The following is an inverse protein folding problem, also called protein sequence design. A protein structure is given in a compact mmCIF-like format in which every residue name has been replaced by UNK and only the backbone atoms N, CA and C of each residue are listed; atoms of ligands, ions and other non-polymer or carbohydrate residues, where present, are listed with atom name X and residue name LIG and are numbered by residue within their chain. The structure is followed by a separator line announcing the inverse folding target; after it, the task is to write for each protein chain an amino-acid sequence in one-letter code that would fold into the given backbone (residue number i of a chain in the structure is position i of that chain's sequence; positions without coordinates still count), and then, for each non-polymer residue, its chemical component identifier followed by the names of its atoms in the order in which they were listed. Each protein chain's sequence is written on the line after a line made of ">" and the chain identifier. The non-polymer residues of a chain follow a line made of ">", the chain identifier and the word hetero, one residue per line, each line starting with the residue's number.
data_IF_038015954563
#
_entry.id   IF_038015954563
#
_cell.length_a   1.000
_cell.length_b   1.000
_cell.length_c   1.000
_cell.angle_alpha   90.00
_cell.angle_beta   90.00
_cell.angle_gamma   90.00
#
_symmetry.space_group_name_H-M   'P 1'
#
loop_
_entity.id
_entity.type
_entity.pdbx_description
1 polymer ?
#
# COMPACT_ATOMS: atom_id res chain seq x y z
N UNK A 1 -6.99 -17.72 -12.06
CA UNK A 1 -7.39 -16.51 -10.89
C UNK A 1 -8.57 -16.12 -12.24
N UNK A 2 -9.41 -15.21 -11.73
CA UNK A 2 -10.03 -14.26 -12.05
C UNK A 2 -9.18 -13.29 -11.42
N UNK A 3 -9.20 -11.94 -12.25
CA UNK A 3 -8.28 -10.71 -11.93
C UNK A 3 -9.02 -9.76 -12.40
N UNK A 4 -9.04 -8.84 -11.64
CA UNK A 4 -10.10 -7.24 -11.96
C UNK A 4 -9.13 -6.17 -11.48
N UNK A 5 -9.62 -4.77 -12.23
CA UNK A 5 -8.80 -3.82 -11.45
C UNK A 5 -10.38 -2.72 -10.72
N UNK A 6 -9.83 -2.88 -9.46
CA UNK A 6 -11.47 -2.42 -8.43
C UNK A 6 -10.73 -0.71 -8.04
N UNK A 7 -11.91 0.11 -7.54
CA UNK A 7 -11.51 1.53 -7.03
C UNK A 7 -11.83 1.44 -5.54
N UNK A 8 -11.55 2.48 -4.56
CA UNK A 8 -12.60 2.69 -3.36
C UNK A 8 -11.74 3.66 -3.26
N UNK A 9 -12.45 4.15 -1.84
CA UNK A 9 -11.64 5.95 -1.59
C UNK A 9 -11.45 5.05 -0.02
N UNK A 10 -10.41 6.90 -0.07
CA UNK A 10 -9.47 6.68 1.26
C UNK A 10 -9.80 7.97 1.68
N UNK A 11 -8.75 8.61 2.56
CA UNK A 11 -8.40 9.87 3.39
C UNK A 11 -8.45 10.87 1.95
N UNK A 12 -9.03 12.10 2.31
CA UNK A 12 -8.65 13.59 1.16
C UNK A 12 -7.33 13.34 0.63
N UNK A 13 -6.80 14.09 -0.15
CA UNK A 13 -5.54 14.80 -0.67
C UNK A 13 -4.93 15.34 0.20
N UNK A 14 -4.04 15.29 0.81
CA UNK A 14 -3.25 16.26 1.64
C UNK A 14 -2.56 17.35 0.97
N UNK A 15 -1.99 16.95 0.07
CA UNK A 15 -1.69 17.98 -1.06
C UNK A 15 -2.61 18.33 -1.88
N UNK A 16 -3.35 19.42 -1.33
CA UNK A 16 -4.35 20.40 -2.44
C UNK A 16 -3.72 21.38 -3.30
N UNK A 17 -4.03 21.28 -4.80
CA UNK A 17 -3.19 22.52 -5.50
C UNK A 17 -4.37 23.41 -5.75
N UNK A 18 -5.17 23.23 -5.47
CA UNK A 18 -6.68 24.09 -6.03
C UNK A 18 -7.30 23.91 -4.14
N UNK A 19 -7.35 24.97 -3.39
CA UNK A 19 -8.15 24.53 -2.09
C UNK A 19 -9.45 25.15 -1.98
N UNK A 20 -9.69 25.83 -3.20
CA UNK A 20 -10.93 26.34 -3.17
C UNK A 20 -11.94 25.96 -4.31
N UNK A 21 -11.29 24.76 -5.06
CA UNK A 21 -11.88 23.63 -5.98
C UNK A 21 -13.10 23.27 -5.13
N UNK A 22 -14.06 22.87 -6.06
CA UNK A 22 -15.12 22.36 -5.91
C UNK A 22 -14.45 20.70 -5.69
N UNK A 23 -14.36 20.13 -4.55
CA UNK A 23 -14.41 18.24 -4.55
C UNK A 23 -12.65 18.85 -3.75
N UNK A 24 -11.73 19.54 -3.52
CA UNK A 24 -11.04 19.58 -3.03
C UNK A 24 -10.24 18.58 -1.96
N UNK A 25 -11.59 18.68 -0.91
CA UNK A 25 -11.67 17.65 -0.10
C UNK A 25 -12.31 16.31 -0.22
N UNK A 26 -12.81 16.02 -1.56
CA UNK A 26 -13.28 14.77 -1.63
C UNK A 26 -12.38 13.75 -1.47
N UNK A 27 -12.76 12.46 -0.70
CA UNK A 27 -11.97 11.29 -0.38
C UNK A 27 -11.29 10.94 -1.87
N UNK A 28 -9.94 10.26 -1.51
CA UNK A 28 -8.99 10.10 -2.42
C UNK A 28 -9.53 9.26 -3.65
N UNK A 29 -9.39 8.85 -4.60
CA UNK A 29 -9.84 7.26 -5.17
C UNK A 29 -8.45 6.88 -5.59
N UNK A 30 -8.30 5.42 -4.51
CA UNK A 30 -7.32 4.53 -4.97
C UNK A 30 -7.74 3.13 -5.49
N UNK A 31 -6.58 3.09 -6.61
CA UNK A 31 -7.10 1.91 -7.42
C UNK A 31 -6.28 0.27 -6.37
N UNK A 32 -6.73 -0.79 -7.26
CA UNK A 32 -6.15 -1.84 -6.47
C UNK A 32 -6.20 -2.91 -7.46
N UNK A 33 -5.61 -4.21 -7.69
CA UNK A 33 -5.51 -5.54 -8.79
C UNK A 33 -6.23 -6.40 -7.80
N UNK A 34 -7.25 -6.94 -7.87
CA UNK A 34 -7.68 -8.03 -7.15
C UNK A 34 -7.47 -9.22 -7.70
N UNK A 35 -7.30 -10.50 -7.39
CA UNK A 35 -6.70 -11.83 -7.60
C UNK A 35 -7.64 -12.86 -6.97
N UNK A 36 -9.16 -13.46 -7.55
CA UNK A 36 -9.57 -14.51 -6.79
C UNK A 36 -9.46 -15.92 -7.60
N UNK A 37 -8.99 -16.91 -7.02
CA UNK A 37 -8.53 -18.52 -7.09
C UNK A 37 -9.59 -18.77 -7.63
N UNK A 38 -9.90 -19.24 -9.18
CA UNK A 38 -11.18 -20.10 -9.37
C UNK A 38 -11.24 -21.23 -8.78
N UNK A 39 -10.26 -21.81 -8.68
CA UNK A 39 -10.25 -23.45 -8.65
C UNK A 39 -11.17 -23.64 -7.04
N UNK A 40 -11.14 -22.56 -6.45
CA UNK A 40 -11.75 -22.64 -4.96
C UNK A 40 -13.00 -21.70 -4.76
N UNK A 41 -13.28 -21.39 -5.67
CA UNK A 41 -14.39 -20.75 -6.05
C UNK A 41 -16.35 -21.28 -5.27
N UNK A 42 -16.02 -22.47 -4.92
CA UNK A 42 -17.18 -23.23 -4.99
C UNK A 42 -17.68 -23.75 -3.46
N UNK A 43 -16.95 -23.24 -2.55
CA UNK A 43 -16.76 -23.76 -1.58
C UNK A 43 -16.06 -22.86 -0.44
N UNK A 44 -15.87 -22.91 0.97
CA UNK A 44 -15.96 -21.62 1.84
C UNK A 44 -15.32 -20.38 1.74
N UNK A 45 -15.63 -19.62 2.11
CA UNK A 45 -14.86 -18.51 2.40
C UNK A 45 -13.27 -18.57 2.44
N UNK A 46 -12.49 -17.51 1.87
CA UNK A 46 -11.18 -18.12 1.77
C UNK A 46 -10.26 -16.71 2.19
N UNK A 47 -8.87 -17.09 2.74
CA UNK A 47 -8.57 -16.48 3.64
C UNK A 47 -8.28 -14.89 2.20
N UNK A 48 -7.43 -13.44 2.97
CA UNK A 48 -7.56 -12.60 2.14
C UNK A 48 -5.68 -12.03 2.44
N UNK A 49 -5.05 -11.71 1.46
CA UNK A 49 -3.87 -11.58 1.43
C UNK A 49 -3.73 -9.96 1.18
N UNK A 50 -3.13 -9.16 1.65
CA UNK A 50 -3.18 -7.46 1.09
C UNK A 50 -1.24 -7.76 0.73
N UNK A 51 -1.15 -7.58 -0.51
CA UNK A 51 -0.03 -7.42 -1.13
C UNK A 51 0.36 -5.86 -1.59
N UNK A 52 1.19 -5.20 -0.77
CA UNK A 52 1.71 -3.99 -0.92
C UNK A 52 3.23 -4.17 -1.82
N UNK A 53 3.02 -3.38 -2.47
CA UNK A 53 4.19 -3.00 -3.72
C UNK A 53 4.97 -2.23 -3.15
N UNK A 54 6.69 -2.40 -3.33
CA UNK A 54 7.57 -1.23 -2.88
C UNK A 54 8.16 -0.23 -3.43
N UNK A 55 8.86 0.86 -3.29
CA UNK A 55 9.19 2.02 -4.06
C UNK A 55 8.47 2.73 -3.44
N UNK A 56 8.95 4.30 -2.98
CA UNK A 56 8.00 5.37 -2.54
C UNK A 56 7.02 5.51 -3.63
N UNK A 57 7.23 5.41 -5.05
CA UNK A 57 6.83 5.73 -6.17
C UNK A 57 6.62 4.27 -7.15
N UNK A 58 6.46 3.07 -6.79
CA UNK A 58 6.34 2.12 -7.41
C UNK A 58 5.24 1.80 -7.95
N UNK A 59 4.85 0.97 -8.17
CA UNK A 59 3.53 -0.05 -8.98
C UNK A 59 3.18 -1.07 -8.82
N UNK A 60 2.08 -1.68 -8.93
CA UNK A 60 1.88 -3.09 -9.21
C UNK A 60 2.12 -3.58 -10.23
N UNK A 61 2.92 -4.63 -10.53
CA UNK A 61 3.26 -5.02 -11.76
C UNK A 61 3.30 -6.55 -12.07
N UNK A 62 4.05 -6.88 -13.56
CA UNK A 62 4.63 -8.47 -13.47
C UNK A 62 5.60 -8.66 -12.42
N UNK A 63 6.17 -7.81 -12.22
CA UNK A 63 7.46 -8.36 -11.12
C UNK A 63 6.64 -9.06 -10.04
N UNK A 64 5.70 -8.82 -9.92
CA UNK A 64 5.15 -9.72 -8.67
C UNK A 64 4.10 -10.90 -9.04
N UNK A 65 4.37 -11.14 -10.21
CA UNK A 65 3.25 -12.47 -10.53
C UNK A 65 3.79 -13.69 -10.26
N UNK A 66 4.75 -14.18 -9.75
CA UNK A 66 5.20 -15.27 -8.63
C UNK A 66 4.50 -15.44 -7.95
N UNK A 67 4.41 -14.36 -7.22
CA UNK A 67 4.17 -14.26 -5.31
C UNK A 67 2.82 -14.37 -5.76
N UNK A 68 1.87 -13.72 -6.57
CA UNK A 68 0.71 -13.65 -6.51
C UNK A 68 0.26 -15.18 -7.14
N UNK A 69 0.44 -15.87 -8.11
CA UNK A 69 0.60 -17.35 -8.59
C UNK A 69 0.90 -17.86 -7.26
N UNK A 70 1.81 -18.21 -6.49
CA UNK A 70 2.24 -19.16 -5.76
C UNK A 70 0.65 -18.76 -4.26
N UNK A 71 0.90 -17.43 -3.88
CA UNK A 71 -0.75 -17.06 -2.80
C UNK A 71 -2.16 -17.46 -3.82
N UNK A 72 -2.07 -17.51 -4.96
CA UNK A 72 -3.46 -17.91 -5.36
C UNK A 72 -3.52 -20.13 -5.16
N UNK A 73 -2.94 -20.51 -5.60
CA UNK A 73 -2.12 -21.54 -5.51
C UNK A 73 -2.21 -22.22 -4.31
N UNK A 74 -2.15 -21.31 -3.40
CA UNK A 74 -2.37 -21.78 -2.03
C UNK A 74 -3.91 -21.84 -1.34
N UNK A 75 -4.65 -21.06 -2.41
CA UNK A 75 -6.04 -20.44 -2.24
C UNK A 75 -6.27 -19.15 -1.42
N UNK A 76 -5.44 -18.10 -1.88
CA UNK A 76 -5.73 -16.93 -1.15
C UNK A 76 -6.57 -15.74 -2.14
N UNK A 77 -7.53 -15.42 -1.50
CA UNK A 77 -7.88 -14.51 -2.71
C UNK A 77 -6.71 -13.14 -2.01
N UNK A 78 -6.29 -12.22 -2.94
CA UNK A 78 -5.16 -11.30 -2.88
C UNK A 78 -5.63 -10.22 -3.67
N UNK A 79 -5.59 -8.78 -2.99
CA UNK A 79 -5.77 -7.25 -2.94
C UNK A 79 -4.40 -6.32 -2.85
N UNK A 80 -4.00 -6.53 -4.20
CA UNK A 80 -2.63 -5.28 -4.11
C UNK A 80 -2.91 -3.78 -4.69
N UNK A 81 -3.45 -3.29 -3.54
CA UNK A 81 -3.82 -1.41 -3.45
C UNK A 81 -2.60 -0.64 -4.10
N UNK A 82 -2.73 -0.03 -4.96
CA UNK A 82 -2.40 1.43 -5.69
C UNK A 82 -2.18 2.68 -4.70
N UNK A 83 -1.30 2.37 -3.63
CA UNK A 83 -2.11 3.57 -2.72
C UNK A 83 -1.14 5.04 -3.15
N UNK A 84 -1.32 6.02 -2.70
CA UNK A 84 -1.37 7.41 -3.19
C UNK A 84 0.16 7.45 -3.29
N UNK A 85 0.71 8.02 -3.88
CA UNK A 85 2.23 8.32 -4.81
C UNK A 85 2.29 7.36 -5.82
N UNK A 86 1.65 6.17 -5.45
CA UNK A 86 2.09 5.29 -6.92
C UNK A 86 1.95 6.02 -8.61
N UNK A 87 2.77 5.27 -9.21
CA UNK A 87 2.91 5.54 -10.66
C UNK A 87 1.58 5.23 -11.48
N UNK A 88 1.84 5.62 -12.83
CA UNK A 88 0.80 5.43 -13.53
C UNK A 88 -0.57 6.30 -13.39
N UNK A 89 -0.99 7.10 -12.16
CA UNK A 89 -1.82 7.97 -11.80
C UNK A 89 -1.76 9.24 -12.24
N UNK A 90 -1.39 9.77 -12.46
CA UNK A 90 -0.75 10.96 -12.63
C UNK A 90 0.26 12.16 -11.35
N UNK A 91 0.43 13.27 -11.94
CA UNK A 91 1.23 13.78 -10.87
C UNK A 91 0.90 14.24 -9.71
N UNK A 92 -0.29 14.61 -10.00
CA UNK A 92 -1.17 15.18 -8.67
C UNK A 92 -1.64 13.56 -7.80
N UNK A 93 -1.58 12.37 -8.48
CA UNK A 93 -1.68 11.10 -7.58
C UNK A 93 -0.03 11.66 -6.92
N UNK A 94 0.77 11.23 -7.50
CA UNK A 94 2.32 10.48 -7.36
C UNK A 94 2.67 11.56 -6.59
N UNK A 95 1.83 12.87 -6.16
CA UNK A 95 2.43 13.83 -4.99
C UNK A 95 1.81 13.72 -3.60
N UNK A 96 0.88 12.89 -4.22
CA UNK A 96 -0.01 12.69 -2.80
C UNK A 96 0.85 11.53 -1.27
N UNK A 97 2.23 10.93 -2.33
CA UNK A 97 2.85 10.32 -1.13
C UNK A 97 3.42 11.37 -0.01
N UNK A 98 3.25 10.72 1.80
CA UNK A 98 3.76 11.52 2.78
C UNK A 98 4.58 11.06 3.26
N UNK A 99 5.01 9.45 3.25
CA UNK A 99 5.75 8.35 3.78
C UNK A 99 5.89 7.99 5.18
N UNK A 100 4.98 7.19 5.19
CA UNK A 100 4.30 7.20 6.20
C UNK A 100 2.99 7.22 7.18
N UNK A 101 2.54 7.95 6.72
CA UNK A 101 0.80 8.41 6.84
C UNK A 101 -0.20 7.50 6.44
N UNK A 102 -0.36 8.83 5.38
CA UNK A 102 -2.04 8.23 4.52
C UNK A 102 -2.19 7.11 3.64
N UNK A 103 -0.75 6.57 2.71
CA UNK A 103 -0.53 5.51 1.91
C UNK A 103 -0.86 4.58 2.79
N UNK A 104 -0.70 4.20 4.35
CA UNK A 104 -0.80 3.51 5.41
C UNK A 104 -2.73 3.39 5.61
N UNK A 105 -3.24 4.29 5.36
CA UNK A 105 -4.54 4.29 5.41
C UNK A 105 -4.81 4.26 4.04
N UNK A 106 -4.41 4.08 2.72
CA UNK A 106 -5.13 3.68 1.36
C UNK A 106 -5.18 2.04 1.45
N UNK A 107 -4.12 2.03 2.21
CA UNK A 107 -3.70 -0.04 2.24
C UNK A 107 -4.50 -0.35 3.11
N UNK A 108 -5.17 -0.16 4.44
CA UNK A 108 -6.04 -0.16 5.00
C UNK A 108 -7.36 -0.39 4.26
N UNK A 109 -8.20 0.75 3.64
CA UNK A 109 -9.21 0.99 3.33
C UNK A 109 -9.17 0.01 1.88
N UNK A 110 -8.13 -0.17 1.37
CA UNK A 110 -8.88 -1.53 0.41
C UNK A 110 -8.44 -2.82 1.16
N UNK A 111 -7.94 -3.16 2.23
CA UNK A 111 -8.39 -4.32 2.98
C UNK A 111 -10.06 -4.63 3.68
N UNK A 112 -10.16 -3.16 4.07
CA UNK A 112 -11.77 -2.62 4.56
C UNK A 112 -12.46 -3.11 2.93
N UNK A 113 -12.65 -2.28 1.86
CA UNK A 113 -12.92 -2.87 0.55
C UNK A 113 -13.19 -4.08 0.46
N UNK A 114 -11.93 -5.60 0.36
CA UNK A 114 -11.93 -6.62 -0.13
C UNK A 114 -12.74 -7.35 0.68
N UNK A 115 -13.20 -6.83 2.06
CA UNK A 115 -14.11 -7.62 3.17
C UNK A 115 -15.05 -7.50 2.97
N UNK A 116 -15.71 -6.25 2.30
CA UNK A 116 -16.75 -5.30 2.42
C UNK A 116 -17.41 -6.22 0.74
N UNK A 117 -16.78 -6.08 -0.13
CA UNK A 117 -17.52 -6.41 -1.52
C UNK A 117 -16.81 -7.14 -2.24
N UNK A 118 -16.13 -8.51 -1.59
CA UNK A 118 -15.68 -9.87 -2.13
C UNK A 118 -16.23 -10.57 -1.28
N UNK A 119 -17.73 -11.24 -1.71
CA UNK A 119 -18.13 -12.60 -0.50
C UNK A 119 -17.44 -13.63 -0.11
N UNK A 120 -16.26 -13.90 -1.31
CA UNK A 120 -15.75 -15.00 -0.84
C UNK A 120 -14.69 -14.65 0.43
N UNK A 121 -14.22 -13.85 0.36
CA UNK A 121 -12.92 -13.35 1.45
C UNK A 121 -13.74 -13.52 3.25
N UNK A 122 -12.66 -14.32 3.66
CA UNK A 122 -12.84 -14.76 5.44
C UNK A 122 -12.50 -13.80 5.95
N UNK A 123 -13.43 -12.57 6.99
CA UNK A 123 -12.86 -11.38 7.24
C UNK A 123 -11.89 -12.34 8.49
N UNK A 124 -11.85 -13.54 8.98
CA UNK A 124 -11.09 -13.60 10.27
C UNK A 124 -9.43 -14.04 9.73
N UNK A 125 -9.30 -14.47 8.17
CA UNK A 125 -8.11 -15.02 7.69
C UNK A 125 -7.60 -13.99 6.94
N UNK A 126 -7.38 -12.74 7.49
CA UNK A 126 -6.48 -11.45 6.63
C UNK A 126 -5.10 -11.57 6.88
N UNK A 127 -4.60 -11.37 5.95
CA UNK A 127 -2.93 -11.25 5.81
C UNK A 127 -2.47 -9.82 5.49
N UNK A 128 -1.45 -9.90 5.47
CA UNK A 128 -0.54 -8.16 4.67
C UNK A 128 0.69 -8.72 4.90
N UNK A 129 1.34 -8.72 3.16
CA UNK A 129 2.56 -8.36 3.41
C UNK A 129 3.25 -7.28 2.23
N UNK A 130 4.39 -6.87 2.58
CA UNK A 130 5.23 -6.04 1.30
C UNK A 130 6.11 -5.80 1.73
N UNK A 131 7.34 -5.50 0.87
CA UNK A 131 8.96 -5.72 0.47
C UNK A 131 9.09 -3.82 0.62
N UNK A 132 9.76 -3.77 1.06
CA UNK A 132 11.10 -2.05 1.34
C UNK A 132 9.79 -1.01 1.65
N UNK A 133 9.74 0.01 1.13
CA UNK A 133 8.68 0.60 1.14
C UNK A 133 7.03 0.21 1.79
N UNK A 134 6.31 -0.79 1.04
CA UNK A 134 5.80 -1.73 1.13
C UNK A 134 5.35 -2.63 2.52
N UNK A 135 6.98 -3.01 2.94
CA UNK A 135 7.38 -3.21 4.36
C UNK A 135 6.94 -2.55 4.99
N UNK A 136 7.84 -1.16 5.47
CA UNK A 136 7.12 -0.18 5.99
C UNK A 136 5.70 -0.05 6.35
N UNK A 137 5.12 -0.09 5.17
CA UNK A 137 3.35 0.10 5.21
C UNK A 137 2.63 -1.44 6.07
N UNK A 138 3.46 -2.53 5.44
CA UNK A 138 3.34 -3.83 6.47
C UNK A 138 3.18 -3.15 7.92
N UNK A 139 4.52 -2.86 8.24
CA UNK A 139 4.66 -2.56 10.19
C UNK A 139 3.52 -1.78 10.64
N UNK A 140 3.66 -0.32 9.81
CA UNK A 140 2.81 0.65 10.39
C UNK A 140 1.35 -0.65 10.60
N UNK A 141 0.88 -0.43 9.93
CA UNK A 141 -0.52 -1.02 9.77
C UNK A 141 -0.71 -2.35 10.34
N UNK A 142 0.09 -3.21 10.92
CA UNK A 142 0.38 -3.79 12.49
C UNK A 142 0.43 -3.46 13.59
N UNK A 143 0.65 -1.90 13.75
CA UNK A 143 1.51 -1.91 15.14
C UNK A 143 0.04 -0.79 15.32
N UNK A 144 -0.76 -0.10 14.28
CA UNK A 144 -1.46 1.21 14.86
C UNK A 144 -2.99 0.10 14.27
N UNK A 145 -2.77 -0.97 13.67
CA UNK A 145 -4.58 -1.93 14.03
C UNK A 145 -4.18 -3.40 13.95
N UNK A 146 -3.54 -3.71 14.98
CA UNK A 146 -3.47 -5.27 15.57
C UNK A 146 -4.32 -6.34 14.95
N UNK A 147 -5.15 -5.76 15.58
CA UNK A 147 -6.88 -6.69 15.13
C UNK A 147 -6.95 -6.97 13.82
N UNK A 148 -6.89 -6.01 12.71
CA UNK A 148 -6.95 -6.08 11.48
C UNK A 148 -6.38 -7.25 10.81
N UNK A 149 -5.28 -8.28 10.91
CA UNK A 149 -4.67 -8.61 10.69
C UNK A 149 -4.18 -10.08 11.33
N UNK A 150 -3.83 -11.16 10.97
CA UNK A 150 -3.82 -12.31 11.74
C UNK A 150 -2.11 -12.89 11.01
N UNK A 151 -1.77 -12.42 9.95
CA UNK A 151 -0.09 -12.58 9.49
C UNK A 151 0.67 -11.33 9.43
N UNK A 152 1.37 -11.29 9.29
CA UNK A 152 2.58 -10.59 8.24
C UNK A 152 3.64 -10.78 7.58
N UNK A 153 3.87 -10.14 6.42
CA UNK A 153 5.53 -10.06 6.01
C UNK A 153 5.97 -8.79 6.16
N UNK A 154 7.24 -8.61 6.63
CA UNK A 154 7.42 -7.13 5.92
C UNK A 154 9.12 -7.78 5.44
N UNK A 155 9.03 -8.05 4.20
CA UNK A 155 10.43 -7.58 3.87
C UNK A 155 11.00 -6.82 3.13
N UNK A 156 12.42 -6.89 3.66
CA UNK A 156 13.56 -5.49 3.95
C UNK A 156 12.64 -4.54 4.35
N UNK A 157 11.94 -3.74 5.34
CA UNK A 157 11.39 -2.52 5.63
C UNK A 157 12.35 -1.64 5.66
N UNK A 158 11.30 -0.48 5.51
CA UNK A 158 11.75 0.85 5.87
C UNK A 158 11.49 1.17 6.89
N UNK A 159 12.40 0.56 7.71
CA UNK A 159 12.48 0.49 9.62
C UNK A 159 13.08 2.27 10.51
N UNK A 160 14.11 2.49 9.63
CA UNK A 160 14.82 3.58 10.19
C UNK A 160 15.58 4.07 9.05
N UNK A 161 15.07 5.83 9.18
CA UNK A 161 15.43 6.69 7.74
C UNK A 161 16.12 7.16 8.17
N UNK A 162 17.23 7.22 9.20
CA UNK A 162 18.22 8.27 9.53
C UNK A 162 19.37 7.22 9.19
N UNK A 163 19.16 5.87 9.97
CA UNK A 163 20.52 5.04 9.72
C UNK A 163 20.19 4.93 7.87
N UNK A 164 19.19 4.36 7.21
CA UNK A 164 19.15 4.75 6.14
C UNK A 164 19.84 5.52 5.22
N UNK A 165 19.38 7.04 5.79
CA UNK A 165 19.86 7.74 4.70
C UNK A 165 21.74 7.78 4.97
N UNK A 166 21.80 7.83 6.55
CA UNK A 166 22.92 7.94 7.02
C UNK A 166 24.25 7.76 6.05
N UNK A 167 24.41 5.82 5.81
CA UNK A 167 25.03 5.46 5.16
C UNK A 167 24.83 5.74 3.46
N UNK A 168 23.84 6.02 3.11
CA UNK A 168 23.69 6.21 1.82
C UNK A 168 24.51 7.39 0.65
N UNK A 169 24.82 7.02 -0.85
CA UNK A 169 24.87 7.92 -1.09
C UNK A 169 24.39 9.36 -1.57
N UNK A 170 24.87 10.43 -1.65
CA UNK A 170 24.23 11.81 -2.44
C UNK A 170 22.81 11.90 -3.30
N UNK A 171 22.91 11.16 -4.12
CA UNK A 171 21.90 10.40 -5.12
C UNK A 171 21.19 9.64 -4.82
N UNK A 172 21.28 8.73 -3.71
CA UNK A 172 20.50 8.05 -3.22
C UNK A 172 19.40 8.72 -2.12
N UNK A 173 20.26 9.88 -1.32
CA UNK A 173 19.23 10.52 -0.40
C UNK A 173 18.54 11.69 -1.55
N UNK A 174 19.21 12.36 -2.40
CA UNK A 174 18.24 13.11 -2.82
C UNK A 174 17.15 12.48 -4.28
N UNK A 175 16.75 10.98 -4.26
CA UNK A 175 15.62 10.61 -4.30
C UNK A 175 15.08 10.26 -3.49
N UNK A 176 15.32 9.56 -2.28
CA UNK A 176 14.20 9.41 -1.30
C UNK A 176 14.00 10.16 0.03
N UNK A 177 15.05 10.89 0.07
CA UNK A 177 15.01 12.48 1.03
C UNK A 177 14.29 13.76 0.89
N UNK A 178 14.00 13.36 -0.68
CA UNK A 178 13.48 14.39 -1.24
C UNK A 178 12.69 15.55 0.00
N UNK A 179 12.50 16.90 -0.51
CA UNK A 179 11.96 17.70 0.58
C UNK A 179 9.98 17.64 0.10
N UNK A 180 10.02 16.96 -1.03
CA UNK A 180 8.59 16.79 -1.54
C UNK A 180 7.91 15.54 -0.89
N UNK A 181 9.12 14.48 -0.18
CA UNK A 181 8.72 13.16 0.32
C UNK A 181 8.38 13.41 2.02
N UNK A 182 9.07 13.91 2.51
CA UNK A 182 9.20 13.98 3.83
C UNK A 182 9.18 15.37 4.07
N UNK A 183 9.40 16.45 3.92
CA UNK A 183 9.16 17.68 3.94
C UNK A 183 10.98 18.34 4.25
N UNK A 184 11.75 17.50 4.23
CA UNK A 184 13.11 18.03 4.37
C UNK A 184 14.15 17.09 4.26
N UNK A 185 15.53 16.87 4.94
CA UNK A 185 16.46 16.10 4.44
C UNK A 185 16.76 15.43 6.33
N UNK A 186 16.53 14.18 5.75
CA UNK A 186 16.67 12.96 7.11
C UNK A 186 17.47 12.99 7.99
N UNK A 187 18.60 14.65 7.76
CA UNK A 187 19.57 15.43 9.33
C UNK A 187 18.37 15.96 9.60
N UNK A 188 17.55 16.83 8.71
CA UNK A 188 16.81 17.89 9.80
C UNK A 188 15.90 17.37 10.67
N UNK A 189 15.25 16.18 10.08
CA UNK A 189 14.36 15.57 10.26
C UNK A 189 14.65 14.59 12.35
N UNK A 190 15.97 14.42 12.54
CA UNK A 190 16.19 13.64 13.82
C UNK A 190 15.88 13.96 14.47
N UNK A 191 14.81 15.00 14.95
CA UNK A 191 13.73 15.02 16.08
C UNK A 191 12.38 14.80 15.92
N UNK A 192 12.05 14.26 14.69
CA UNK A 192 10.41 13.76 14.64
C UNK A 192 10.63 12.22 14.08
#
# INVERSE_FOLDING_TARGET
>A
AAIDKVRYTSKPPHVISNPTGQGAKNPLVIQAYTFIPKKFASSNKLPLMVLVHGGVHGDFNTFNAHIVAELIDQGYIVIAPEYRGSTGYGAGFYRQIDYGDYENDDVLAGKQWAVENLPQVDPSRVGIMGWSHGGMITLMNIFEHPEEYKVAYAGVPVSDLIARMGYKSQAYRSEFAAPYHIGKDANDNVAE
#
